data_IF_001922292652
#
_entry.id   IF_001922292652
#
_cell.length_a   1.000
_cell.length_b   1.000
_cell.length_c   1.000
_cell.angle_alpha   90.00
_cell.angle_beta   90.00
_cell.angle_gamma   90.00
#
_symmetry.space_group_name_H-M   'P 1'
#
loop_
_entity.id
_entity.type
_entity.pdbx_description
1 polymer ?
#
# COMPACT_ATOMS: atom_id res chain seq x y z
N UNK A 1 24.94 7.61 -15.37
CA UNK A 1 23.18 7.56 -15.19
C UNK A 1 22.27 7.04 -15.56
N UNK A 2 21.50 5.86 -14.50
CA UNK A 2 20.68 5.14 -14.83
C UNK A 2 19.41 5.57 -14.91
N UNK A 3 19.11 4.94 -16.39
CA UNK A 3 18.08 4.98 -17.37
C UNK A 3 17.26 4.06 -16.05
N UNK A 4 16.67 4.70 -15.54
CA UNK A 4 15.46 3.80 -14.80
C UNK A 4 14.15 4.52 -16.09
N UNK A 5 13.87 2.95 -16.37
CA UNK A 5 12.89 2.76 -17.44
C UNK A 5 11.68 2.80 -16.64
N UNK A 6 11.50 3.57 -16.00
CA UNK A 6 9.83 3.81 -15.33
C UNK A 6 9.10 4.26 -16.42
N UNK A 7 8.33 3.00 -17.34
CA UNK A 7 7.31 3.90 -17.87
C UNK A 7 6.74 4.39 -17.73
N UNK A 8 6.32 5.83 -18.37
CA UNK A 8 5.22 6.50 -18.05
C UNK A 8 4.19 6.73 -17.20
N UNK A 9 3.56 5.21 -17.44
CA UNK A 9 2.60 4.45 -16.54
C UNK A 9 2.71 4.71 -15.50
N UNK A 10 3.89 3.70 -14.81
CA UNK A 10 3.23 3.80 -13.42
C UNK A 10 3.86 4.85 -12.57
N UNK A 11 4.29 5.59 -13.31
CA UNK A 11 4.79 7.04 -12.63
C UNK A 11 3.60 8.07 -12.40
N UNK A 12 2.82 8.05 -13.29
CA UNK A 12 1.40 8.47 -13.74
C UNK A 12 0.49 7.81 -12.78
N UNK A 13 0.24 6.42 -12.77
CA UNK A 13 -0.22 5.92 -11.47
C UNK A 13 -0.14 6.16 -10.04
N UNK A 14 1.18 6.32 -9.80
CA UNK A 14 1.49 6.70 -8.56
C UNK A 14 0.95 8.46 -8.45
N UNK A 15 1.28 8.67 -9.40
CA UNK A 15 0.76 10.26 -9.29
C UNK A 15 -0.84 10.28 -9.12
N UNK A 16 -1.69 9.83 -9.18
CA UNK A 16 -3.04 9.87 -9.43
C UNK A 16 -3.22 9.25 -8.12
N UNK A 17 -2.96 7.84 -7.83
CA UNK A 17 -3.06 7.29 -6.51
C UNK A 17 -2.49 7.80 -5.34
N UNK A 18 -1.28 8.86 -5.09
CA UNK A 18 -1.22 9.88 -4.01
C UNK A 18 -2.39 10.20 -3.72
N UNK A 19 -2.92 11.37 -4.14
CA UNK A 19 -4.27 12.10 -3.66
C UNK A 19 -5.00 11.68 -3.50
N UNK A 20 -5.61 10.22 -4.42
CA UNK A 20 -6.41 9.45 -3.67
C UNK A 20 -6.00 8.53 -2.45
N UNK A 21 -4.97 8.54 -2.17
CA UNK A 21 -4.51 7.83 -1.07
C UNK A 21 -4.73 8.83 0.30
N UNK A 22 -4.60 10.39 -0.06
CA UNK A 22 -4.45 10.95 0.96
C UNK A 22 -5.95 11.65 1.27
N UNK A 23 -6.50 11.52 0.23
CA UNK A 23 -8.05 12.02 0.72
C UNK A 23 -8.76 10.53 1.54
N UNK A 24 -8.31 9.42 1.19
CA UNK A 24 -8.85 8.15 1.73
C UNK A 24 -8.77 8.77 3.04
N UNK A 25 -6.74 8.54 3.48
CA UNK A 25 -6.51 8.51 4.96
C UNK A 25 -7.06 9.68 5.46
N UNK A 26 -7.76 11.27 4.76
CA UNK A 26 -8.09 12.18 5.38
C UNK A 26 -9.48 11.81 6.16
N UNK A 27 -10.46 11.53 5.27
CA UNK A 27 -11.69 10.72 5.29
C UNK A 27 -11.34 9.73 6.58
N UNK A 28 -10.40 9.00 6.52
CA UNK A 28 -10.64 8.15 7.64
C UNK A 28 -10.55 8.84 9.23
N UNK A 29 -9.50 9.58 9.23
CA UNK A 29 -8.91 10.71 10.33
C UNK A 29 -10.40 11.48 11.02
N UNK A 30 -11.12 12.10 9.55
CA UNK A 30 -12.00 12.82 9.94
C UNK A 30 -13.36 11.69 10.84
N UNK A 31 -13.31 10.63 10.21
CA UNK A 31 -14.48 9.34 10.22
C UNK A 31 -14.09 8.91 12.05
N UNK A 32 -12.90 8.74 11.87
CA UNK A 32 -12.14 8.58 13.40
C UNK A 32 -12.03 9.51 14.14
N UNK A 33 -12.77 10.80 14.46
CA UNK A 33 -12.49 12.33 14.90
C UNK A 33 -11.19 12.59 15.58
N UNK A 34 -10.02 12.32 14.80
CA UNK A 34 -8.82 12.80 14.69
C UNK A 34 -8.08 11.74 16.16
N UNK A 35 -8.95 10.92 16.58
CA UNK A 35 -8.12 10.01 17.71
C UNK A 35 -7.50 8.80 16.93
N UNK A 36 -5.97 8.26 17.01
CA UNK A 36 -5.53 7.34 16.98
C UNK A 36 -5.56 6.13 17.49
N UNK A 37 -5.84 6.88 18.43
CA UNK A 37 -6.19 5.37 19.64
C UNK A 37 -7.49 5.07 19.37
N UNK A 38 -8.47 5.34 18.27
CA UNK A 38 -9.48 4.66 17.53
C UNK A 38 -8.99 2.98 16.88
N UNK A 39 -8.08 3.37 15.79
CA UNK A 39 -7.60 1.92 15.78
C UNK A 39 -6.80 0.61 16.44
N UNK A 40 -6.80 1.18 17.82
CA UNK A 40 -6.67 -0.32 18.81
C UNK A 40 -7.69 -0.15 19.77
N UNK A 41 -8.47 0.17 19.75
CA UNK A 41 -9.75 0.57 20.59
C UNK A 41 -10.74 -0.28 19.92
N UNK A 42 -10.96 0.06 18.74
CA UNK A 42 -12.16 -0.50 17.52
C UNK A 42 -11.51 -1.89 16.87
N UNK A 43 -12.63 -2.60 17.89
CA UNK A 43 -12.11 -4.30 17.18
C UNK A 43 -11.91 -4.54 15.69
N UNK A 44 -12.70 -3.31 14.47
CA UNK A 44 -12.74 -3.89 13.25
C UNK A 44 -11.71 -3.08 12.68
N UNK A 45 -11.43 -1.73 13.54
CA UNK A 45 -9.93 -1.42 12.78
C UNK A 45 -8.89 -2.09 13.19
N UNK A 46 -8.54 -2.29 14.25
CA UNK A 46 -7.35 -3.15 14.77
C UNK A 46 -7.34 -4.22 13.91
N UNK A 47 -8.04 -5.71 14.05
CA UNK A 47 -8.38 -6.66 12.61
C UNK A 47 -7.95 -6.26 10.84
N UNK A 48 -8.16 -5.43 10.88
CA UNK A 48 -8.05 -4.32 9.36
C UNK A 48 -6.29 -3.98 9.10
N UNK A 49 -5.69 -3.53 10.68
CA UNK A 49 -4.45 -3.04 10.42
C UNK A 49 -3.55 -4.16 11.06
N UNK A 50 -4.06 -5.20 11.47
CA UNK A 50 -3.19 -6.33 11.85
C UNK A 50 -3.14 -7.01 9.99
N UNK A 51 -4.16 -6.95 9.28
CA UNK A 51 -3.93 -7.76 8.45
C UNK A 51 -3.13 -6.89 6.92
N UNK A 52 -3.49 -5.47 7.42
CA UNK A 52 -1.92 -4.83 6.42
C UNK A 52 -0.63 -4.56 6.78
N UNK A 53 -0.52 -5.01 8.45
CA UNK A 53 0.50 -5.19 8.97
C UNK A 53 1.00 -6.79 8.40
N UNK A 54 0.23 -7.91 8.24
CA UNK A 54 0.74 -9.14 7.52
C UNK A 54 0.61 -9.17 6.13
N UNK A 55 0.27 -8.34 5.51
CA UNK A 55 0.58 -8.55 4.18
C UNK A 55 1.73 -7.37 3.91
N UNK A 56 1.81 -6.39 4.84
CA UNK A 56 3.10 -5.68 4.30
C UNK A 56 4.34 -6.68 4.53
N UNK A 57 4.30 -7.47 5.85
CA UNK A 57 5.41 -8.52 6.26
C UNK A 57 5.66 -9.51 4.91
N UNK A 58 4.42 -10.28 4.54
CA UNK A 58 4.64 -10.85 3.63
C UNK A 58 5.15 -10.11 2.39
N UNK A 59 4.87 -8.92 1.58
CA UNK A 59 5.64 -8.30 0.94
C UNK A 59 7.20 -7.58 1.11
N UNK A 60 7.58 -7.48 2.16
CA UNK A 60 9.02 -7.47 2.76
C UNK A 60 9.73 -8.52 2.52
N UNK A 61 9.34 -9.47 2.81
CA UNK A 61 10.08 -10.90 2.83
C UNK A 61 10.35 -11.26 1.60
N UNK A 62 11.75 -11.35 1.61
CA UNK A 62 12.10 -11.90 0.37
C UNK A 62 11.92 -12.68 -0.51
N UNK A 63 11.12 -13.92 0.06
CA UNK A 63 10.30 -14.87 -0.44
C UNK A 63 9.39 -14.21 -0.97
N UNK A 64 8.83 -13.39 -1.36
CA UNK A 64 7.43 -13.10 -2.23
C UNK A 64 8.08 -12.06 -2.94
N UNK A 65 9.40 -11.69 -3.36
CA UNK A 65 10.03 -10.88 -4.04
C UNK A 65 10.49 -11.53 -5.53
N UNK A 66 10.48 -13.33 -4.92
CA UNK A 66 10.46 -13.77 -6.30
C UNK A 66 9.77 -14.31 -7.06
N UNK A 67 8.32 -14.37 -6.31
CA UNK A 67 7.00 -14.42 -7.17
C UNK A 67 6.68 -12.98 -7.82
N UNK A 68 7.08 -12.25 -7.64
CA UNK A 68 7.15 -10.60 -8.75
C UNK A 68 7.91 -11.01 -9.61
N UNK A 69 9.31 -11.59 -9.64
CA UNK A 69 9.93 -11.83 -10.76
C UNK A 69 9.12 -12.69 -12.14
N UNK A 70 8.59 -13.46 -11.52
CA UNK A 70 7.89 -14.87 -11.92
C UNK A 70 7.36 -14.08 -12.97
N UNK A 71 6.01 -13.50 -11.89
CA UNK A 71 4.56 -12.53 -13.10
C UNK A 71 5.44 -11.96 -13.74
N UNK A 72 6.24 -10.79 -14.17
CA UNK A 72 6.87 -10.20 -15.29
C UNK A 72 7.60 -10.73 -16.23
N UNK A 73 7.57 -12.08 -15.89
CA UNK A 73 8.46 -13.10 -17.04
C UNK A 73 7.45 -13.69 -18.11
N UNK A 74 6.48 -14.12 -17.63
CA UNK A 74 5.12 -14.07 -18.43
C UNK A 74 4.68 -13.37 -19.59
N UNK A 75 5.38 -12.26 -19.57
CA UNK A 75 4.66 -11.22 -20.76
C UNK A 75 5.68 -10.62 -21.85
N UNK A 76 6.63 -11.64 -21.81
CA UNK A 76 7.43 -11.27 -22.71
C UNK A 76 7.41 -12.61 -24.23
#
# INVERSE_FOLDING_TARGET
MAKLRCEPAPLLLGFVLGPLLEENLRRAMILSRGDPSTFITRPISATLLAIALAVLIVVFLPSVRRMREEVFVEEA
#
